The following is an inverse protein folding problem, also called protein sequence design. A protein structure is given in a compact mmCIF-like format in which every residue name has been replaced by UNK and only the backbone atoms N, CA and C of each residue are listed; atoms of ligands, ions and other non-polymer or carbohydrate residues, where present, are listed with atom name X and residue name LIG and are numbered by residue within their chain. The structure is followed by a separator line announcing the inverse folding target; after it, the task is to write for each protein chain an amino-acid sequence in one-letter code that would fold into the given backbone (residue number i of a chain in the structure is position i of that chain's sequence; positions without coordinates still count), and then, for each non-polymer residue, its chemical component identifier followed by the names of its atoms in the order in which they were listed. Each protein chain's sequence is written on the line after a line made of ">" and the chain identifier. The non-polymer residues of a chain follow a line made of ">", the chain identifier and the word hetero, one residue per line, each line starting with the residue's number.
data_IF_960436916189
#
_entry.id   IF_960436916189
#
_cell.length_a   1.000
_cell.length_b   1.000
_cell.length_c   1.000
_cell.angle_alpha   90.00
_cell.angle_beta   90.00
_cell.angle_gamma   90.00
#
_symmetry.space_group_name_H-M   'P 1'
#
loop_
_entity.id
_entity.type
_entity.pdbx_description
1 polymer ?
#
# COMPACT_ATOMS: atom_id res chain seq x y z
N UNK A 1 27.16 -45.40 -13.54
CA UNK A 1 26.41 -44.72 -12.68
C UNK A 1 27.28 -43.90 -11.09
N UNK A 2 27.71 -43.12 -12.24
CA UNK A 2 28.41 -41.88 -11.68
C UNK A 2 28.50 -40.50 -11.62
N UNK A 3 27.39 -40.30 -12.91
CA UNK A 3 27.27 -39.18 -13.69
C UNK A 3 25.79 -38.47 -13.23
N UNK A 4 24.91 -39.25 -12.72
CA UNK A 4 23.97 -38.78 -12.12
C UNK A 4 23.46 -37.91 -11.01
N UNK A 5 24.67 -37.84 -10.14
CA UNK A 5 24.63 -37.34 -9.02
C UNK A 5 24.94 -35.74 -8.43
N UNK A 6 25.72 -35.36 -9.96
CA UNK A 6 26.05 -34.30 -10.17
C UNK A 6 24.97 -32.96 -10.56
N UNK A 7 24.24 -33.24 -11.65
CA UNK A 7 23.12 -32.80 -11.88
C UNK A 7 21.99 -32.06 -10.82
N UNK A 8 21.59 -32.73 -9.73
CA UNK A 8 20.36 -32.57 -9.06
C UNK A 8 21.36 -31.92 -7.80
N UNK A 9 22.42 -31.54 -7.32
CA UNK A 9 22.59 -31.23 -6.80
C UNK A 9 22.74 -29.50 -6.66
N UNK A 10 23.44 -29.65 -8.18
CA UNK A 10 23.28 -27.83 -8.99
C UNK A 10 21.45 -27.50 -9.23
N UNK A 11 20.52 -27.86 -9.61
CA UNK A 11 19.69 -27.88 -9.35
C UNK A 11 19.03 -27.57 -7.94
N UNK A 12 18.89 -27.79 -6.84
CA UNK A 12 19.24 -27.63 -5.59
C UNK A 12 19.79 -26.31 -4.69
N UNK A 13 21.24 -25.96 -5.34
CA UNK A 13 21.51 -25.12 -5.01
C UNK A 13 20.98 -23.45 -5.62
N UNK A 14 20.87 -23.60 -7.09
CA UNK A 14 20.18 -22.69 -7.86
C UNK A 14 18.81 -22.50 -6.94
N UNK A 15 17.80 -23.02 -6.64
CA UNK A 15 16.68 -23.18 -5.74
C UNK A 15 17.06 -22.22 -4.49
N UNK A 16 17.48 -23.00 -3.79
CA UNK A 16 17.80 -22.03 -2.20
C UNK A 16 18.77 -20.79 -2.90
N UNK A 17 19.01 -20.04 -3.16
CA UNK A 17 19.61 -19.25 -3.72
C UNK A 17 18.46 -18.05 -4.36
N UNK A 18 18.06 -18.76 -5.10
CA UNK A 18 16.88 -17.87 -5.62
C UNK A 18 15.34 -17.71 -4.23
N UNK A 19 15.27 -18.47 -2.85
CA UNK A 19 14.52 -18.22 -2.34
C UNK A 19 15.40 -17.34 -0.81
N UNK A 20 16.27 -17.10 -0.99
CA UNK A 20 17.19 -16.53 -0.16
C UNK A 20 17.32 -15.02 -0.50
N UNK A 21 17.54 -15.03 -2.07
CA UNK A 21 17.30 -13.87 -2.39
C UNK A 21 16.17 -13.10 -2.16
N UNK A 22 14.52 -13.67 -2.27
CA UNK A 22 13.72 -13.21 -2.34
C UNK A 22 12.89 -12.91 -0.71
N UNK A 23 13.54 -13.78 -0.33
CA UNK A 23 13.35 -13.39 1.49
C UNK A 23 13.79 -12.45 2.28
N UNK A 24 15.24 -11.86 1.92
CA UNK A 24 15.88 -10.28 2.33
C UNK A 24 15.41 -9.35 1.50
N UNK A 25 14.91 -9.58 0.35
CA UNK A 25 14.18 -8.56 -0.47
C UNK A 25 12.87 -8.67 0.03
N UNK A 26 11.75 -8.81 0.70
CA UNK A 26 10.56 -9.06 1.52
C UNK A 26 10.89 -8.21 2.94
N UNK A 27 11.64 -8.34 4.00
CA UNK A 27 12.37 -7.82 4.77
C UNK A 27 13.17 -6.37 4.75
N UNK A 28 13.04 -6.16 3.72
CA UNK A 28 14.04 -4.95 3.58
C UNK A 28 13.19 -3.54 3.72
N UNK A 29 14.08 -2.59 4.41
CA UNK A 29 13.33 -0.97 3.75
C UNK A 29 13.50 -0.74 3.00
N UNK A 30 12.33 0.42 2.93
CA UNK A 30 12.18 1.29 1.60
C UNK A 30 13.32 1.87 1.90
N UNK A 31 14.20 2.30 0.86
CA UNK A 31 15.14 3.11 0.77
C UNK A 31 14.36 4.70 0.20
N UNK A 32 14.69 5.72 1.37
CA UNK A 32 14.03 6.87 1.00
C UNK A 32 14.69 7.89 -0.27
N UNK A 33 16.22 7.42 -0.44
CA UNK A 33 16.67 7.86 -1.52
C UNK A 33 16.59 7.68 -3.00
N UNK A 34 16.09 6.55 -3.39
CA UNK A 34 15.69 5.60 -4.70
C UNK A 34 14.71 6.53 -5.03
N UNK A 35 14.86 6.76 -6.53
CA UNK A 35 13.53 7.42 -7.08
C UNK A 35 12.31 6.84 -7.11
N UNK A 36 12.96 5.20 -7.69
CA UNK A 36 11.60 4.71 -8.02
C UNK A 36 12.19 2.94 -6.90
N UNK A 37 11.14 2.31 -6.60
CA UNK A 37 10.76 1.46 -5.83
C UNK A 37 10.43 0.31 -6.29
N UNK A 38 11.29 -0.74 -6.85
CA UNK A 38 10.44 -1.78 -7.01
C UNK A 38 9.95 -3.10 -5.98
N UNK A 39 8.56 -3.04 -5.65
CA UNK A 39 8.23 -3.74 -4.26
C UNK A 39 7.92 -5.16 -4.60
N UNK A 40 8.50 -5.97 -3.07
CA UNK A 40 8.47 -7.33 -3.25
C UNK A 40 6.68 -7.59 -4.17
N UNK A 41 6.97 -8.88 -4.82
CA UNK A 41 5.67 -9.71 -5.18
C UNK A 41 4.72 -9.74 -3.88
N UNK A 42 3.45 -9.05 -3.76
CA UNK A 42 2.84 -9.34 -2.98
C UNK A 42 1.78 -10.92 -3.09
N UNK A 43 1.66 -11.18 -1.36
CA UNK A 43 1.64 -12.76 -1.67
C UNK A 43 0.03 -12.63 -2.14
N UNK A 44 -0.53 -14.01 -2.44
CA UNK A 44 -1.87 -14.16 -2.76
C UNK A 44 -2.46 -15.17 -2.68
N UNK A 45 -1.73 -15.79 -1.34
CA UNK A 45 -2.60 -17.11 -0.51
C UNK A 45 -1.70 -16.79 0.51
N UNK A 46 -2.83 -17.44 1.86
CA UNK A 46 -2.35 -17.96 3.27
C UNK A 46 -3.44 -16.42 3.99
N UNK A 47 -2.66 -16.46 4.65
CA UNK A 47 -3.57 -15.13 5.65
C UNK A 47 -4.96 -15.50 6.89
N UNK A 48 -5.15 -14.67 7.39
CA UNK A 48 -6.24 -15.14 8.13
C UNK A 48 -7.64 -15.63 7.46
N UNK A 49 -8.10 -16.49 7.63
CA UNK A 49 -9.39 -16.92 6.81
C UNK A 49 -10.15 -15.59 6.82
N UNK A 50 -10.65 -15.09 6.33
CA UNK A 50 -11.90 -14.12 5.36
C UNK A 50 -13.07 -13.27 6.44
N UNK A 51 -13.28 -14.62 6.99
CA UNK A 51 -14.81 -14.80 8.31
C UNK A 51 -14.26 -14.19 9.08
N UNK A 52 -13.04 -14.85 9.46
CA UNK A 52 -12.23 -14.24 10.32
C UNK A 52 -11.80 -12.69 10.75
N UNK A 53 -11.13 -12.31 9.52
CA UNK A 53 -10.60 -11.22 9.50
C UNK A 53 -11.98 -10.30 9.47
N UNK A 54 -13.13 -10.78 8.92
CA UNK A 54 -14.65 -9.65 9.50
C UNK A 54 -14.63 -9.25 10.64
N UNK A 55 -14.70 -10.10 11.11
CA UNK A 55 -14.64 -10.67 12.73
C UNK A 55 -13.98 -9.81 13.32
N UNK A 56 -12.23 -9.62 13.33
CA UNK A 56 -11.46 -9.22 14.14
C UNK A 56 -11.16 -7.49 13.65
N UNK A 57 -11.58 -7.38 11.80
CA UNK A 57 -12.21 -5.98 11.77
C UNK A 57 -12.34 -4.52 12.78
N UNK A 58 -10.86 -3.93 12.85
CA UNK A 58 -11.40 -2.85 14.37
C UNK A 58 -10.68 -1.41 13.53
N UNK A 59 -11.36 -0.16 14.15
CA UNK A 59 -10.04 0.80 13.65
C UNK A 59 -10.09 0.83 14.96
N UNK A 60 -8.00 1.51 14.50
CA UNK A 60 -7.35 1.71 15.53
C UNK A 60 -6.46 2.92 15.37
N UNK A 61 -6.45 3.74 16.08
CA UNK A 61 -5.59 4.96 16.38
C UNK A 61 -4.68 5.29 16.78
N UNK A 62 -4.08 4.38 17.98
CA UNK A 62 -2.98 4.69 18.79
C UNK A 62 -2.09 3.51 18.00
N UNK A 63 -0.32 3.58 17.87
CA UNK A 63 0.38 2.94 16.98
C UNK A 63 1.43 3.35 17.76
N UNK A 64 2.52 2.08 18.11
CA UNK A 64 4.09 2.44 18.30
C UNK A 64 4.39 2.73 17.42
N UNK A 65 5.88 3.66 17.52
CA UNK A 65 6.52 3.89 16.09
C UNK A 65 7.48 2.88 15.54
N UNK A 66 6.96 2.22 14.43
CA UNK A 66 7.65 1.42 13.60
C UNK A 66 7.87 1.58 12.04
N UNK A 67 8.43 1.13 11.65
CA UNK A 67 8.46 1.06 10.08
C UNK A 67 8.15 0.09 9.45
N UNK A 68 7.24 -0.43 8.52
CA UNK A 68 6.82 -1.10 7.84
C UNK A 68 7.72 -1.91 6.94
N UNK A 69 8.13 -3.08 6.60
CA UNK A 69 8.85 -3.54 5.75
C UNK A 69 8.54 -3.66 4.15
N UNK A 70 9.24 -3.71 3.32
CA UNK A 70 8.84 -3.43 1.87
C UNK A 70 7.73 -4.58 1.33
N UNK A 71 7.44 -5.82 1.76
CA UNK A 71 6.56 -7.01 1.80
C UNK A 71 5.27 -6.44 2.19
N UNK A 72 5.15 -5.65 3.48
CA UNK A 72 3.79 -5.56 4.18
C UNK A 72 3.62 -4.05 3.15
N UNK A 73 4.12 -3.30 2.73
CA UNK A 73 3.74 -2.24 2.19
C UNK A 73 3.07 -2.37 1.02
N UNK A 74 4.44 -3.51 0.25
CA UNK A 74 3.67 -3.85 -0.79
C UNK A 74 2.29 -4.57 -0.93
N UNK A 75 2.10 -5.64 -0.14
CA UNK A 75 0.30 -5.93 0.11
C UNK A 75 -0.17 -4.87 0.38
N UNK A 76 -0.09 -3.86 1.61
CA UNK A 76 -1.77 -2.97 1.92
C UNK A 76 -1.93 -2.22 0.38
N UNK A 77 -0.74 -1.71 -0.62
CA UNK A 77 -0.98 -1.13 -1.77
C UNK A 77 -1.55 -2.59 -2.98
N UNK A 78 -1.05 -3.53 -3.10
CA UNK A 78 -2.17 -4.75 -3.77
C UNK A 78 -3.08 -4.72 -3.05
N UNK A 79 -3.79 -4.55 -1.61
CA UNK A 79 -5.11 -4.82 -1.49
C UNK A 79 -5.87 -3.55 -1.68
N UNK A 80 -5.37 -2.56 -1.46
CA UNK A 80 -5.78 -0.65 -2.00
C UNK A 80 -6.11 -0.84 -3.47
N UNK A 81 -5.20 -0.98 -4.28
CA UNK A 81 -5.31 -0.98 -5.58
C UNK A 81 -4.56 -1.58 -6.81
N UNK A 82 -4.14 -2.94 -6.35
CA UNK A 82 -3.40 -3.92 -7.19
C UNK A 82 -3.87 -4.48 -8.16
N UNK A 83 -2.82 -4.78 -9.04
CA UNK A 83 -3.22 -6.14 -10.24
C UNK A 83 -3.63 -7.03 -10.07
N UNK A 84 -4.72 -7.65 -10.26
CA UNK A 84 -4.70 -9.06 -9.36
C UNK A 84 -5.13 -9.81 -10.64
N UNK A 85 -5.21 -9.52 -11.99
CA UNK A 85 -5.29 -10.61 -13.14
C UNK A 85 -4.44 -9.85 -14.26
N UNK A 86 -4.52 -10.85 -15.44
CA UNK A 86 -3.34 -10.42 -16.60
C UNK A 86 -3.98 -9.35 -17.49
N UNK A 87 -5.35 -9.24 -17.61
CA UNK A 87 -5.80 -7.64 -18.13
C UNK A 87 -5.75 -6.49 -17.90
N UNK A 88 -4.78 -6.47 -16.38
CA UNK A 88 -4.58 -5.23 -15.59
C UNK A 88 -5.90 -4.88 -15.29
N UNK A 89 -6.56 -5.39 -14.72
CA UNK A 89 -8.19 -5.24 -13.97
C UNK A 89 -7.48 -5.14 -12.24
N UNK A 90 -8.24 -4.19 -11.46
CA UNK A 90 -7.38 -4.25 -9.94
C UNK A 90 -8.29 -5.32 -9.00
N UNK A 91 -7.59 -5.13 -7.73
CA UNK A 91 -8.34 -5.84 -6.88
C UNK A 91 -9.99 -5.34 -6.49
N UNK A 92 -9.80 -3.83 -6.33
CA UNK A 92 -11.38 -3.28 -6.44
C UNK A 92 -11.84 -3.22 -7.47
N UNK A 93 -13.24 -3.14 -7.47
CA UNK A 93 -13.95 -2.91 -9.02
C UNK A 93 -13.76 -1.30 -9.15
N UNK A 94 -14.10 -1.04 -10.17
CA UNK A 94 -14.42 0.80 -10.34
C UNK A 94 -15.49 0.57 -11.85
N UNK A 95 -16.25 1.51 -11.21
CA UNK A 95 -17.69 1.58 -12.46
C UNK A 95 -17.01 1.56 -13.76
N UNK A 96 -17.78 0.73 -14.89
CA UNK A 96 -16.98 0.50 -16.43
C UNK A 96 -15.73 0.51 -16.52
N UNK A 97 -14.63 -0.20 -15.59
CA UNK A 97 -13.44 -0.26 -15.68
C UNK A 97 -12.86 1.34 -15.33
N UNK A 98 -12.77 2.26 -15.00
CA UNK A 98 -12.27 3.73 -15.72
C UNK A 98 -11.37 3.92 -14.39
N UNK A 99 -11.05 2.66 -13.86
CA UNK A 99 -9.73 2.66 -12.81
C UNK A 99 -9.46 3.96 -12.49
N UNK A 100 -10.22 4.97 -11.94
CA UNK A 100 -10.03 6.63 -11.74
C UNK A 100 -9.14 6.54 -10.42
N UNK A 101 -9.37 5.70 -9.87
CA UNK A 101 -8.41 5.63 -8.10
C UNK A 101 -6.90 5.47 -8.20
N UNK A 102 -6.05 6.51 -8.12
CA UNK A 102 -4.47 6.41 -7.51
C UNK A 102 -4.27 6.47 -5.88
N UNK A 103 -3.31 5.85 -5.79
CA UNK A 103 -3.02 5.78 -4.29
C UNK A 103 -1.47 6.16 -4.24
N UNK A 104 -1.66 7.28 -3.37
CA UNK A 104 -0.03 7.71 -3.09
C UNK A 104 -0.38 7.42 -1.45
N UNK A 105 1.01 7.17 -0.72
CA UNK A 105 1.45 6.88 -0.06
C UNK A 105 2.80 8.03 0.85
N UNK A 106 2.60 8.38 1.86
CA UNK A 106 3.67 8.76 2.63
C UNK A 106 4.20 7.80 3.76
N UNK A 107 5.77 7.49 3.89
CA UNK A 107 6.48 6.61 4.18
C UNK A 107 7.82 7.92 5.70
N UNK A 108 8.31 7.39 6.51
CA UNK A 108 9.64 7.72 7.16
C UNK A 108 10.42 7.83 6.01
N UNK A 109 10.59 9.33 5.64
CA UNK A 109 11.53 9.88 5.02
C UNK A 109 11.10 10.00 3.54
N UNK A 110 9.75 9.49 2.97
CA UNK A 110 9.34 10.06 1.56
C UNK A 110 7.75 9.59 1.33
N UNK A 111 7.47 10.88 0.03
CA UNK A 111 6.00 10.68 -0.20
C UNK A 111 5.91 9.66 -1.88
N UNK A 112 5.50 8.98 -1.71
CA UNK A 112 5.52 8.19 -3.26
C UNK A 112 4.22 8.50 -3.53
N UNK A 113 4.16 8.67 -5.01
CA UNK A 113 2.66 7.22 -6.11
C UNK A 113 3.15 5.72 -6.33
N UNK A 114 2.16 5.12 -5.69
CA UNK A 114 1.82 4.06 -6.26
C UNK A 114 1.54 3.74 -8.15
N UNK A 115 2.73 3.06 -8.48
CA UNK A 115 2.06 2.61 -9.86
C UNK A 115 1.72 1.18 -9.59
N UNK A 116 0.50 0.69 -9.79
CA UNK A 116 -0.15 -0.71 -9.35
C UNK A 116 0.31 -1.15 -10.49
N UNK A 117 0.55 -0.93 -11.76
CA UNK A 117 0.87 -1.77 -13.01
C UNK A 117 2.60 -2.28 -12.79
N UNK A 118 3.36 -1.56 -12.61
CA UNK A 118 4.90 -2.08 -12.45
C UNK A 118 4.84 -2.77 -10.58
N UNK A 119 3.78 -2.50 -10.03
CA UNK A 119 4.15 -2.86 -8.86
C UNK A 119 5.26 -2.05 -7.85
N UNK A 120 5.40 -0.28 -8.30
CA UNK A 120 6.56 -0.04 -7.54
C UNK A 120 6.08 1.41 -7.08
N UNK A 121 7.01 1.84 -6.04
CA UNK A 121 6.67 3.14 -5.92
C UNK A 121 7.66 4.22 -6.38
N UNK A 122 7.22 5.33 -7.16
CA UNK A 122 7.46 6.52 -7.58
C UNK A 122 7.55 7.73 -6.44
N UNK A 123 8.90 8.22 -6.16
CA UNK A 123 9.39 9.06 -5.50
C UNK A 123 8.58 10.56 -5.56
N UNK A 124 7.93 10.95 -4.87
CA UNK A 124 7.88 12.01 -5.34
C UNK A 124 8.66 13.61 -4.43
N UNK A 125 8.50 13.49 -2.92
CA UNK A 125 9.51 13.95 -2.52
C UNK A 125 9.96 13.35 -1.63
N UNK A 126 11.22 14.07 -0.88
CA UNK A 126 12.39 13.72 0.32
C UNK A 126 11.73 14.42 1.46
N UNK A 127 11.92 13.07 2.44
CA UNK A 127 11.04 13.86 3.77
C UNK A 127 9.57 13.03 4.40
N UNK A 128 9.89 13.23 5.90
CA UNK A 128 9.09 12.55 6.37
C UNK A 128 7.66 13.84 6.42
N UNK A 129 6.63 13.42 6.01
CA UNK A 129 5.75 14.13 5.63
C UNK A 129 4.44 13.48 5.65
N UNK A 130 3.72 12.59 7.01
CA UNK A 130 2.76 11.91 7.75
C UNK A 130 2.25 12.77 8.53
N UNK A 131 3.28 13.63 8.78
CA UNK A 131 1.94 15.03 9.65
C UNK A 131 1.63 16.06 9.11
N UNK A 132 1.77 15.94 7.87
CA UNK A 132 1.66 17.14 7.03
C UNK A 132 0.08 16.51 5.96
N UNK A 133 -0.17 15.59 6.41
CA UNK A 133 -1.27 15.14 5.82
C UNK A 133 -2.44 14.97 6.21
N UNK A 134 -2.82 14.93 7.32
CA UNK A 134 -3.90 14.35 8.86
C UNK A 134 -3.91 15.34 9.75
N UNK A 135 -4.56 15.89 10.51
CA UNK A 135 -5.33 16.79 11.47
C UNK A 135 -4.30 15.85 12.72
N UNK A 136 -4.34 14.86 13.10
CA UNK A 136 -4.10 14.27 14.28
C UNK A 136 -2.35 14.16 14.10
N UNK A 137 -1.33 15.30 14.72
CA UNK A 137 -0.04 14.87 14.38
C UNK A 137 0.72 14.18 14.69
N UNK A 138 0.24 13.38 16.27
CA UNK A 138 0.76 12.24 17.13
C UNK A 138 0.40 11.01 16.33
N UNK A 139 -0.57 10.99 15.96
CA UNK A 139 -1.00 10.08 15.09
C UNK A 139 -0.18 9.47 13.92
N UNK A 140 -0.01 10.69 13.03
CA UNK A 140 0.30 10.60 11.79
C UNK A 140 2.21 10.52 11.75
N UNK A 141 2.60 10.73 13.06
CA UNK A 141 3.85 10.52 13.35
C UNK A 141 4.10 9.21 14.04
N UNK A 142 3.27 8.59 14.52
CA UNK A 142 3.92 7.29 14.96
C UNK A 142 3.02 6.09 13.80
N UNK A 143 2.75 6.42 12.90
CA UNK A 143 2.15 5.54 12.06
C UNK A 143 2.92 4.79 10.89
N UNK A 144 3.22 4.44 10.72
CA UNK A 144 4.26 3.54 9.65
C UNK A 144 3.98 3.73 8.17
N UNK A 145 2.47 4.18 7.81
CA UNK A 145 2.25 4.63 6.28
C UNK A 145 0.98 5.60 6.73
N UNK A 146 1.06 6.89 5.70
CA UNK A 146 -0.42 7.54 5.50
C UNK A 146 -0.61 7.36 4.22
N UNK A 147 -1.67 6.37 3.66
CA UNK A 147 -2.31 6.26 2.40
C UNK A 147 -3.26 7.52 2.29
N UNK A 148 -3.23 7.94 0.87
CA UNK A 148 -4.09 9.00 0.35
C UNK A 148 -4.79 8.44 -0.84
N UNK A 149 -6.14 8.61 -1.04
CA UNK A 149 -6.43 7.88 -2.20
C UNK A 149 -7.50 9.68 -2.76
N UNK A 150 -6.88 9.29 -4.15
CA UNK A 150 -7.19 10.16 -4.93
C UNK A 150 -7.70 9.93 -6.19
N UNK A 151 -8.52 10.55 -6.86
CA UNK A 151 -9.26 10.01 -7.95
C UNK A 151 -8.96 11.08 -9.39
N UNK A 152 -9.02 10.72 -10.69
CA UNK A 152 -8.67 11.55 -11.85
C UNK A 152 -10.05 11.79 -12.16
N UNK A 153 -10.48 13.09 -11.68
CA UNK A 153 -12.06 13.70 -12.21
C UNK A 153 -12.17 13.76 -13.39
N UNK A 154 -11.14 13.54 -13.99
CA UNK A 154 -11.31 13.43 -15.79
C UNK A 154 -12.09 12.09 -16.31
N UNK A 155 -12.44 11.12 -15.62
CA UNK A 155 -12.31 10.18 -15.56
C UNK A 155 -14.22 9.34 -15.50
N UNK A 156 -14.13 10.87 -14.13
CA UNK A 156 -15.85 10.64 -13.79
C UNK A 156 -16.12 12.65 -13.61
N UNK A 157 -16.20 13.08 -14.66
CA UNK A 157 -16.83 14.37 -14.57
C UNK A 157 -17.55 14.97 -13.97
N UNK A 158 -17.62 16.33 -12.95
CA UNK A 158 -18.52 16.49 -11.78
C UNK A 158 -19.67 15.22 -10.70
N UNK A 159 -18.71 14.19 -10.66
CA UNK A 159 -19.81 12.90 -9.95
C UNK A 159 -18.37 12.56 -9.01
N UNK A 160 -18.57 12.51 -7.75
CA UNK A 160 -17.52 12.51 -6.48
C UNK A 160 -18.68 10.98 -6.22
N UNK A 161 -19.58 10.46 -6.39
CA UNK A 161 -20.24 9.53 -6.18
C UNK A 161 -19.43 8.03 -6.21
N UNK A 162 -19.52 7.55 -7.61
CA UNK A 162 -18.49 6.82 -7.69
C UNK A 162 -17.20 6.40 -7.25
N UNK A 163 -16.30 7.49 -7.23
CA UNK A 163 -14.54 7.85 -7.00
C UNK A 163 -14.79 7.72 -5.60
N UNK A 164 -15.72 7.93 -4.45
CA UNK A 164 -16.04 7.62 -3.25
C UNK A 164 -16.55 6.30 -2.65
N UNK A 165 -17.65 5.27 -3.85
CA UNK A 165 -17.37 4.18 -3.50
C UNK A 165 -16.34 3.18 -3.77
N UNK A 166 -15.55 3.51 -5.13
CA UNK A 166 -14.09 2.62 -5.21
C UNK A 166 -13.37 2.67 -4.32
N UNK A 167 -12.86 4.24 -3.51
CA UNK A 167 -12.16 4.23 -2.31
C UNK A 167 -12.51 3.89 -1.14
N UNK A 168 -13.93 3.84 -0.93
CA UNK A 168 -14.54 2.81 0.28
C UNK A 168 -14.22 1.51 -0.14
N UNK A 169 -14.26 0.99 -1.22
CA UNK A 169 -14.00 -0.81 -1.48
C UNK A 169 -12.45 -0.66 -0.84
N UNK A 170 -11.93 0.26 -1.36
CA UNK A 170 -10.22 -0.05 -1.36
C UNK A 170 -9.80 0.53 0.19
N UNK A 171 -10.05 1.03 0.94
CA UNK A 171 -10.02 1.36 2.52
C UNK A 171 -10.67 -0.13 3.01
N UNK A 172 -11.48 -0.61 2.41
CA UNK A 172 -12.15 -1.88 3.19
C UNK A 172 -10.97 -2.86 3.15
N UNK A 173 -10.37 -3.33 2.05
CA UNK A 173 -9.37 -4.26 1.98
C UNK A 173 -8.37 -3.93 2.52
N UNK A 174 -7.88 -2.79 2.75
CA UNK A 174 -6.77 -2.68 3.57
C UNK A 174 -7.27 -2.59 5.20
N UNK A 175 -8.47 -2.38 5.61
CA UNK A 175 -8.74 -2.70 6.57
C UNK A 175 -9.00 -4.26 6.96
N UNK A 176 -9.28 -5.42 6.05
CA UNK A 176 -9.45 -6.10 6.32
C UNK A 176 -7.82 -7.17 6.35
N UNK A 177 -6.80 -6.14 5.24
CA UNK A 177 -5.20 -6.60 5.19
C UNK A 177 -4.65 -6.94 6.86
N UNK A 178 -5.26 -5.43 7.29
CA UNK A 178 -4.72 -4.76 8.57
C UNK A 178 -4.72 -6.00 9.53
N UNK A 179 -6.25 -6.40 9.77
CA UNK A 179 -6.85 -7.57 10.74
C UNK A 179 -5.87 -8.51 10.42
N UNK A 180 -5.95 -9.33 9.09
CA UNK A 180 -5.21 -10.03 9.07
C UNK A 180 -3.64 -10.53 9.30
N UNK A 181 -3.33 -9.14 9.36
CA UNK A 181 -1.51 -9.16 9.81
C UNK A 181 -0.94 -8.02 11.11
N UNK A 182 -2.48 -8.26 12.16
CA UNK A 182 -2.39 -8.14 13.06
C UNK A 182 -1.88 -6.28 13.28
N UNK A 183 -2.46 -5.83 12.13
CA UNK A 183 -1.65 -4.41 11.75
C UNK A 183 -3.07 -3.10 12.42
N UNK A 184 -2.77 -2.29 13.14
CA UNK A 184 -3.99 -1.09 13.18
C UNK A 184 -4.01 -0.41 11.94
N UNK A 185 -5.58 -0.10 11.90
CA UNK A 185 -5.42 0.71 10.43
C UNK A 185 -7.03 1.53 11.36
N UNK A 186 -6.96 3.11 10.30
CA UNK A 186 -8.34 4.14 10.46
C UNK A 186 -8.13 4.84 9.02
N UNK A 187 -9.64 5.05 8.81
CA UNK A 187 -9.99 5.83 7.67
C UNK A 187 -10.11 7.01 8.13
N UNK A 188 -9.67 8.41 7.34
CA UNK A 188 -9.76 9.65 7.93
C UNK A 188 -10.69 10.49 6.81
N UNK A 189 -11.73 11.07 6.80
CA UNK A 189 -12.54 12.17 6.70
C UNK A 189 -11.71 13.39 6.42
N UNK A 190 -11.50 13.58 7.85
CA UNK A 190 -10.61 14.88 8.01
C UNK A 190 -8.74 14.40 7.56
N UNK A 191 -8.79 15.19 6.57
CA UNK A 191 -6.79 15.31 6.31
C UNK A 191 -7.13 16.42 5.97
N UNK A 192 -5.54 16.98 5.83
CA UNK A 192 -4.81 18.80 5.70
C UNK A 192 -5.06 18.42 4.13
N UNK A 193 -6.11 18.85 3.07
CA UNK A 193 -6.50 18.93 1.52
C UNK A 193 -4.76 19.83 1.29
N UNK A 194 -4.44 21.25 1.90
CA UNK A 194 -3.43 21.82 1.64
C UNK A 194 -1.77 20.96 1.44
N UNK A 195 -1.95 20.25 2.88
CA UNK A 195 -0.47 19.30 2.85
C UNK A 195 -0.62 18.49 1.59
N UNK A 196 -1.90 17.56 1.40
CA UNK A 196 -1.58 16.47 0.90
C UNK A 196 -1.39 16.70 -0.44
N UNK A 197 -2.14 18.14 -1.13
CA UNK A 197 -1.84 18.55 -2.71
C UNK A 197 -0.65 19.28 -2.65
N UNK A 198 0.35 19.80 -1.76
CA UNK A 198 1.37 20.31 -1.51
C UNK A 198 2.33 19.33 -1.58
N UNK A 199 2.35 18.36 -0.83
CA UNK A 199 3.46 17.24 -0.53
C UNK A 199 3.08 16.00 -1.85
N UNK A 200 1.67 15.50 -2.17
CA UNK A 200 2.11 14.64 -3.67
C UNK A 200 1.62 15.49 -5.00
N UNK A 201 1.94 17.12 -4.93
CA UNK A 201 2.33 17.87 -6.52
C UNK A 201 0.95 17.48 -6.75
N UNK A 202 -0.13 17.93 -6.61
CA UNK A 202 -1.73 17.08 -7.30
C UNK A 202 -1.67 17.99 -8.17
N UNK A 203 -2.26 17.29 -9.61
CA UNK A 203 -2.56 18.41 -10.36
C UNK A 203 -4.19 19.01 -10.04
N UNK A 204 -4.95 19.75 -10.56
CA UNK A 204 -6.13 20.81 -10.47
C UNK A 204 -7.49 19.19 -10.60
N UNK A 205 -7.30 18.37 -11.32
CA UNK A 205 -7.80 17.41 -12.25
C UNK A 205 -7.72 16.27 -10.70
N UNK A 206 -7.20 16.58 -9.87
CA UNK A 206 -6.94 15.54 -9.15
C UNK A 206 -7.97 15.74 -7.71
N UNK A 207 -8.90 14.58 -7.25
CA UNK A 207 -9.66 14.93 -6.08
C UNK A 207 -9.34 13.95 -4.91
N UNK A 208 -9.25 14.41 -3.92
CA UNK A 208 -8.78 13.94 -2.85
C UNK A 208 -9.82 13.18 -2.35
N UNK A 209 -10.14 12.16 -1.79
CA UNK A 209 -11.10 11.55 -1.08
C UNK A 209 -11.25 11.16 0.18
N UNK A 210 -10.14 10.59 0.92
CA UNK A 210 -9.67 9.75 1.55
C UNK A 210 -8.47 9.63 2.37
N UNK A 211 -8.12 10.12 3.34
CA UNK A 211 -6.84 9.53 4.15
C UNK A 211 -6.83 8.24 4.78
N UNK A 212 -5.61 7.48 4.94
CA UNK A 212 -5.73 6.09 5.23
C UNK A 212 -4.53 6.05 6.69
N UNK A 213 -4.78 5.96 7.76
CA UNK A 213 -3.57 5.42 8.64
C UNK A 213 -3.02 4.52 8.64
N UNK A 214 -2.18 3.18 8.86
CA UNK A 214 -1.72 1.80 8.98
C UNK A 214 0.13 2.27 9.93
N UNK A 215 -0.11 1.30 10.66
CA UNK A 215 0.76 1.15 11.70
C UNK A 215 0.47 -0.22 12.53
N UNK A 216 1.46 -0.29 13.57
CA UNK A 216 1.79 -1.04 14.50
C UNK A 216 0.97 -0.72 15.62
N UNK A 217 0.09 -1.36 16.11
CA UNK A 217 -0.98 -1.19 17.29
C UNK A 217 0.03 -0.87 18.07
N UNK A 218 -0.18 -0.09 19.16
CA UNK A 218 0.55 0.58 20.57
C UNK A 218 -0.24 -0.44 21.33
N UNK A 219 -1.14 -1.21 21.63
CA UNK A 219 -1.42 -2.06 22.43
C UNK A 219 -2.30 -3.00 21.63
#
# INVERSE_FOLDING_TARGET
>A
MKSLSILAAASLAVLASFTCFAQDAASAKIDPKAAEVALPAPAKTGGMPLMQALAERKTIRDYKPAELDAATISEILYAANGVNRPDGKRTIPTAMNRQDLEVYIALPGAAYHYDAKENKLVRIDAGDFRADLIMNKNMAKNAGAILVYVSDSTKFPNDIKYPAIHVGEASQDVYLYCASKGLGTVSLGMYDEKGVRKVFKLEDKMTVILAQAVGVPAK
#
